data_IF_050742305122
#
_entry.id   IF_050742305122
#
_cell.length_a   1.000
_cell.length_b   1.000
_cell.length_c   1.000
_cell.angle_alpha   90.00
_cell.angle_beta   90.00
_cell.angle_gamma   90.00
#
_symmetry.space_group_name_H-M   'P 1'
#
loop_
_entity.id
_entity.type
_entity.pdbx_description
1 polymer ?
#
# COMPACT_ATOMS: atom_id res chain seq x y z
N UNK A 1 -11.02 -13.98 -18.26
CA UNK A 1 -10.34 -13.87 -17.61
C UNK A 1 -9.88 -11.84 -18.06
N UNK A 2 -10.02 -11.04 -18.97
CA UNK A 2 -10.35 -9.74 -18.87
C UNK A 2 -11.83 -9.24 -18.30
N UNK A 3 -13.07 -9.86 -18.39
CA UNK A 3 -14.21 -9.38 -17.44
C UNK A 3 -13.78 -9.54 -15.91
N UNK A 4 -13.41 -10.54 -15.58
CA UNK A 4 -12.67 -10.34 -14.27
C UNK A 4 -11.56 -9.67 -13.70
N UNK A 5 -10.83 -9.14 -15.08
CA UNK A 5 -10.10 -7.71 -14.78
C UNK A 5 -10.45 -6.39 -14.42
N UNK A 6 -11.96 -6.55 -15.54
CA UNK A 6 -12.31 -5.52 -15.72
C UNK A 6 -13.16 -5.01 -14.40
N UNK A 7 -13.81 -5.84 -13.46
CA UNK A 7 -14.44 -5.80 -12.22
C UNK A 7 -13.58 -4.84 -11.07
N UNK A 8 -12.56 -5.10 -10.67
CA UNK A 8 -11.48 -4.25 -9.78
C UNK A 8 -11.98 -2.91 -10.57
N UNK A 9 -11.30 -2.50 -12.00
CA UNK A 9 -11.13 -1.39 -12.30
C UNK A 9 -12.47 -0.40 -11.88
N UNK A 10 -13.99 -1.10 -12.09
CA UNK A 10 -14.80 -0.67 -12.05
C UNK A 10 -15.31 0.38 -10.55
N UNK A 11 -14.60 0.07 -9.80
CA UNK A 11 -14.22 0.73 -8.65
C UNK A 11 -13.86 2.29 -9.07
N UNK A 12 -13.45 2.66 -10.19
CA UNK A 12 -13.63 4.20 -10.65
C UNK A 12 -14.88 4.93 -10.37
N UNK A 13 -16.13 4.29 -10.61
CA UNK A 13 -17.11 4.65 -10.41
C UNK A 13 -17.57 5.00 -9.13
N UNK A 14 -16.59 3.98 -8.29
CA UNK A 14 -17.32 4.21 -6.42
C UNK A 14 -16.44 5.66 -6.05
N UNK A 15 -15.25 5.97 -6.89
CA UNK A 15 -14.62 7.07 -6.65
C UNK A 15 -15.18 8.21 -7.40
N UNK A 16 -15.78 8.31 -8.85
CA UNK A 16 -16.74 9.69 -9.13
C UNK A 16 -17.55 10.17 -8.46
N UNK A 17 -18.62 9.16 -7.86
CA UNK A 17 -19.10 9.61 -6.54
C UNK A 17 -18.64 10.73 -5.38
N UNK A 18 -17.39 10.68 -5.40
CA UNK A 18 -16.65 11.73 -4.48
C UNK A 18 -16.30 12.75 -4.66
N UNK A 19 -16.68 13.27 -6.09
CA UNK A 19 -16.24 14.46 -6.63
C UNK A 19 -17.94 15.42 -6.35
N UNK A 20 -17.35 16.91 -6.36
CA UNK A 20 -18.46 17.98 -6.53
C UNK A 20 -19.26 17.57 -7.36
N UNK A 21 -18.76 17.34 -8.64
CA UNK A 21 -19.83 17.18 -9.93
C UNK A 21 -19.33 16.17 -11.05
N UNK A 22 -19.89 14.73 -10.17
CA UNK A 22 -19.70 13.66 -11.06
C UNK A 22 -19.62 13.64 -12.52
N UNK A 23 -18.90 12.68 -12.96
CA UNK A 23 -19.04 12.28 -14.32
C UNK A 23 -19.83 11.53 -14.60
N UNK A 24 -20.12 11.38 -16.24
CA UNK A 24 -21.29 10.69 -16.85
C UNK A 24 -20.80 9.14 -16.13
N UNK A 25 -21.92 7.89 -16.60
CA UNK A 25 -21.49 6.69 -16.38
C UNK A 25 -20.64 6.31 -17.34
N UNK A 26 -21.23 6.84 -18.67
CA UNK A 26 -20.63 6.24 -19.89
C UNK A 26 -18.89 6.41 -20.04
N UNK A 27 -18.56 7.40 -19.61
CA UNK A 27 -17.18 7.86 -19.57
C UNK A 27 -16.75 7.73 -18.55
N UNK A 28 -17.39 7.27 -17.23
CA UNK A 28 -15.90 6.38 -16.24
C UNK A 28 -16.19 4.61 -16.57
N UNK A 29 -17.37 4.44 -17.00
CA UNK A 29 -16.90 2.69 -17.81
C UNK A 29 -15.81 2.88 -18.62
N UNK A 30 -16.01 3.73 -19.50
CA UNK A 30 -14.46 3.76 -21.12
C UNK A 30 -13.11 4.20 -20.04
N UNK A 31 -13.11 5.11 -19.36
CA UNK A 31 -12.30 5.12 -18.17
C UNK A 31 -11.36 3.63 -17.31
N UNK A 32 -12.59 2.76 -17.33
CA UNK A 32 -12.60 1.57 -16.47
C UNK A 32 -12.04 0.67 -17.55
N UNK A 33 -12.06 0.86 -18.80
CA UNK A 33 -12.30 -0.20 -19.62
C UNK A 33 -10.71 0.36 -20.22
N UNK A 34 -10.42 1.33 -20.47
CA UNK A 34 -9.15 2.18 -21.09
C UNK A 34 -7.76 1.89 -19.78
N UNK A 35 -8.48 1.59 -18.80
CA UNK A 35 -7.29 1.09 -17.67
C UNK A 35 -6.93 -0.62 -17.54
N UNK A 36 -8.23 -1.03 -17.34
CA UNK A 36 -7.95 -2.87 -17.49
C UNK A 36 -7.38 -3.38 -18.85
N UNK A 37 -7.51 -2.78 -20.19
CA UNK A 37 -7.18 -3.25 -21.49
C UNK A 37 -5.38 -2.78 -21.43
N UNK A 38 -5.28 -1.57 -20.58
CA UNK A 38 -3.68 -1.44 -20.72
C UNK A 38 -3.22 -2.08 -19.62
N UNK A 39 -3.64 -2.26 -18.35
CA UNK A 39 -2.86 -3.02 -17.52
C UNK A 39 -2.85 -4.44 -17.76
N UNK A 40 -3.83 -5.53 -18.39
CA UNK A 40 -3.98 -6.45 -18.87
C UNK A 40 -2.66 -6.84 -19.64
N UNK A 41 -2.60 -5.45 -20.77
CA UNK A 41 -1.64 -5.66 -21.68
C UNK A 41 -0.18 -5.74 -21.14
N UNK A 42 0.30 -4.84 -19.90
CA UNK A 42 1.58 -4.54 -19.81
C UNK A 42 2.03 -4.98 -18.45
N UNK A 43 1.10 -5.35 -17.62
CA UNK A 43 1.34 -6.57 -16.09
C UNK A 43 0.98 -7.51 -16.08
N UNK A 44 2.17 -8.45 -16.11
CA UNK A 44 2.20 -9.80 -16.19
C UNK A 44 3.24 -9.71 -15.53
N UNK A 45 3.71 -11.19 -15.12
CA UNK A 45 4.57 -11.98 -14.02
C UNK A 45 5.83 -11.76 -14.45
N UNK A 46 6.35 -11.71 -16.06
CA UNK A 46 7.55 -11.91 -16.75
C UNK A 46 8.03 -10.68 -16.28
N UNK A 47 7.34 -9.37 -16.63
CA UNK A 47 7.66 -8.15 -16.73
C UNK A 47 7.72 -7.35 -15.28
N UNK A 48 7.10 -8.01 -14.43
CA UNK A 48 7.25 -7.72 -12.97
C UNK A 48 8.37 -8.51 -12.40
N UNK A 49 8.78 -9.39 -12.72
CA UNK A 49 9.85 -9.98 -12.28
C UNK A 49 11.20 -9.44 -12.86
N UNK A 50 10.78 -9.05 -14.11
CA UNK A 50 12.29 -8.35 -14.77
C UNK A 50 12.70 -6.82 -14.35
N UNK A 51 11.12 -6.63 -13.86
CA UNK A 51 11.33 -5.20 -12.90
C UNK A 51 11.98 -5.36 -11.26
N UNK A 52 11.64 -6.64 -11.32
CA UNK A 52 12.24 -7.10 -9.63
C UNK A 52 13.75 -6.99 -9.84
N UNK A 53 14.08 -7.42 -10.64
CA UNK A 53 15.41 -7.41 -11.04
C UNK A 53 16.52 -6.77 -10.82
N UNK A 54 15.75 -5.59 -12.26
CA UNK A 54 16.83 -4.32 -12.39
C UNK A 54 16.57 -3.58 -11.38
N UNK A 55 15.36 -3.41 -10.35
CA UNK A 55 15.35 -2.37 -9.21
C UNK A 55 15.97 -2.73 -8.08
N UNK A 56 15.94 -4.45 -7.25
CA UNK A 56 15.67 -4.97 -5.94
C UNK A 56 16.96 -5.62 -5.93
N UNK A 57 18.60 -4.93 -6.77
CA UNK A 57 19.43 -5.25 -6.09
C UNK A 57 19.80 -4.30 -4.40
N UNK A 58 20.10 -5.28 -3.70
CA UNK A 58 21.16 -4.83 -2.61
C UNK A 58 21.56 -3.50 -2.46
N UNK A 59 22.25 -2.92 -3.32
CA UNK A 59 22.67 -1.72 -3.33
C UNK A 59 21.81 -0.83 -3.92
N UNK A 60 20.87 -1.02 -4.85
CA UNK A 60 19.92 0.04 -5.43
C UNK A 60 18.92 0.43 -3.99
N UNK A 61 18.62 -1.02 -3.05
CA UNK A 61 17.28 -1.12 -2.18
C UNK A 61 18.19 -0.16 -1.12
N UNK A 62 19.62 -0.74 -0.59
CA UNK A 62 20.19 0.03 0.34
C UNK A 62 20.32 1.68 0.24
N UNK A 63 20.68 2.21 -0.79
CA UNK A 63 20.57 3.50 -1.46
C UNK A 63 19.10 3.91 -0.84
N UNK A 64 17.96 3.56 -1.48
CA UNK A 64 16.45 3.80 -1.17
C UNK A 64 16.38 4.06 0.15
N UNK A 65 17.11 2.89 0.71
CA UNK A 65 16.53 2.45 2.51
C UNK A 65 17.27 3.72 2.99
N UNK A 66 18.64 4.31 2.69
CA UNK A 66 19.77 5.70 3.14
C UNK A 66 18.34 7.01 2.81
N UNK A 67 17.95 6.79 2.28
CA UNK A 67 16.78 8.40 1.30
C UNK A 67 15.72 8.11 2.64
N UNK A 68 15.28 7.16 3.21
CA UNK A 68 14.23 6.92 4.04
C UNK A 68 14.44 7.41 5.18
N UNK A 69 13.18 8.48 5.09
CA UNK A 69 13.11 9.53 6.36
C UNK A 69 12.28 8.63 7.55
N UNK A 70 11.72 7.21 7.24
CA UNK A 70 10.37 6.58 8.00
C UNK A 70 11.27 6.97 9.58
N UNK A 71 10.48 7.63 10.18
CA UNK A 71 10.90 7.90 11.62
C UNK A 71 10.76 6.77 12.21
N UNK A 72 10.39 6.63 13.74
CA UNK A 72 9.82 5.58 14.70
C UNK A 72 8.23 6.28 14.61
N UNK A 73 7.28 5.07 14.69
CA UNK A 73 6.05 5.21 14.94
C UNK A 73 5.77 5.86 16.54
N UNK A 74 4.66 6.91 15.85
CA UNK A 74 4.30 7.68 17.32
C UNK A 74 3.85 6.67 18.35
N UNK A 75 2.91 6.10 17.69
CA UNK A 75 1.76 5.13 18.50
C UNK A 75 2.62 3.79 18.76
N UNK A 76 3.86 3.44 18.79
CA UNK A 76 4.64 2.08 19.17
C UNK A 76 4.28 2.01 20.46
N UNK A 77 4.81 1.04 21.08
CA UNK A 77 4.39 0.66 22.74
C UNK A 77 5.87 1.46 23.37
N UNK A 78 6.85 0.89 22.10
CA UNK A 78 7.94 2.00 22.61
C UNK A 78 8.28 3.42 22.62
N UNK A 79 7.71 4.35 22.46
CA UNK A 79 7.21 5.67 21.89
C UNK A 79 6.43 6.15 22.92
N UNK A 80 5.02 5.39 23.15
CA UNK A 80 4.20 5.48 24.43
C UNK A 80 4.31 5.44 25.54
N UNK A 81 5.18 4.41 25.83
CA UNK A 81 6.30 3.66 27.18
C UNK A 81 4.93 3.35 27.91
N UNK A 82 3.60 2.70 27.68
CA UNK A 82 2.71 2.45 28.98
C UNK A 82 3.34 1.80 30.05
N UNK A 83 4.52 1.20 30.13
CA UNK A 83 4.82 0.83 31.15
C UNK A 83 5.01 2.25 32.57
N UNK A 84 5.43 3.21 31.81
CA UNK A 84 5.59 4.34 32.76
C UNK A 84 4.38 5.06 32.81
N UNK A 85 2.96 5.17 32.49
CA UNK A 85 1.81 5.22 33.13
C UNK A 85 1.22 4.15 34.33
N UNK A 86 1.46 2.60 33.60
CA UNK A 86 1.54 1.61 34.79
C UNK A 86 2.56 1.75 35.76
N UNK A 87 3.29 2.71 35.84
CA UNK A 87 4.43 2.63 37.17
C UNK A 87 4.84 1.84 37.57
N UNK A 88 5.33 0.64 36.36
CA UNK A 88 6.40 -0.72 36.24
C UNK A 88 7.35 -0.57 35.61
N UNK A 89 8.72 -1.00 35.78
CA UNK A 89 9.53 -1.32 34.49
C UNK A 89 9.28 -1.42 33.64
N UNK A 90 9.59 -1.30 32.12
CA UNK A 90 9.70 -1.80 30.89
C UNK A 90 9.88 -3.10 30.97
N UNK A 91 10.56 -4.02 31.71
CA UNK A 91 11.47 -5.60 31.48
C UNK A 91 9.76 -5.55 32.48
N UNK A 92 9.13 -5.73 33.29
CA UNK A 92 8.17 -5.98 33.85
C UNK A 92 7.44 -6.14 32.99
N UNK A 93 6.33 -4.85 32.29
CA UNK A 93 5.38 -4.88 31.33
C UNK A 93 5.74 -5.95 30.30
N UNK A 94 6.83 -6.34 29.45
CA UNK A 94 6.38 -7.35 28.71
C UNK A 94 6.84 -8.72 29.16
N UNK A 95 7.27 -9.18 30.53
CA UNK A 95 6.91 -10.13 31.28
C UNK A 95 5.73 -10.62 31.43
N UNK A 96 4.59 -9.36 31.86
CA UNK A 96 3.30 -9.59 32.25
C UNK A 96 2.46 -9.80 31.23
N UNK A 97 3.54 -9.16 29.76
CA UNK A 97 2.45 -9.54 28.42
C UNK A 97 2.27 -10.95 27.90
N UNK A 98 3.47 -11.29 28.31
CA UNK A 98 3.86 -12.60 27.93
C UNK A 98 3.55 -13.87 28.76
N UNK A 99 3.07 -13.67 30.14
CA UNK A 99 2.11 -14.50 30.46
C UNK A 99 0.37 -14.39 29.91
#
# INVERSE_FOLDING_TARGET
EYEQWLQPAMTCSAYNLQFAVPLDDKEVHDIAKSIAKWTLKRLDESTFKQYVLDTHSPEIQSVRGKRSKRGASLFSERTLEPWVALGISRRKYYYDKKK
#
